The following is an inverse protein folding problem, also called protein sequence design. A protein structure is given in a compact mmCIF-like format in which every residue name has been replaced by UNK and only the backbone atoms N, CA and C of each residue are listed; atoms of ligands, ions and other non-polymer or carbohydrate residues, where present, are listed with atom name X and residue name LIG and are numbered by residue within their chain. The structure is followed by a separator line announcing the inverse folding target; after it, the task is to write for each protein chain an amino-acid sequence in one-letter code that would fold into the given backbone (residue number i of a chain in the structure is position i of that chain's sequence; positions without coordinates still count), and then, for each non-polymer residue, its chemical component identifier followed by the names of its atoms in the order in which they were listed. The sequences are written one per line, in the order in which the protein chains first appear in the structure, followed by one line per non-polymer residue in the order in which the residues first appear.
data_IF_220131679046
#
_entry.id   IF_220131679046
#
_cell.length_a   1.000
_cell.length_b   1.000
_cell.length_c   1.000
_cell.angle_alpha   90.00
_cell.angle_beta   90.00
_cell.angle_gamma   90.00
#
_symmetry.space_group_name_H-M   'P 1'
#
loop_
_entity.id
_entity.type
_entity.pdbx_description
1 polymer ?
#
# COMPACT_ATOMS: atom_id res chain seq x y z
N UNK A 1 21.27 -8.20 -6.68
CA UNK A 1 21.93 -6.96 -7.24
C UNK A 1 22.08 -7.07 -8.71
N UNK A 2 22.01 -6.28 -9.66
CA UNK A 2 21.30 -6.36 -11.07
C UNK A 2 20.06 -7.02 -11.36
N UNK A 3 19.08 -6.42 -11.66
CA UNK A 3 18.69 -6.37 -12.58
C UNK A 3 19.00 -4.74 -13.30
N UNK A 4 20.48 -4.67 -13.95
CA UNK A 4 20.35 -3.49 -14.38
C UNK A 4 19.85 -4.08 -16.13
N UNK A 5 18.92 -3.08 -16.01
CA UNK A 5 18.58 -3.69 -17.95
C UNK A 5 19.73 -3.40 -18.41
N UNK A 6 20.01 -4.03 -20.06
CA UNK A 6 21.26 -4.40 -20.94
C UNK A 6 21.23 -2.57 -21.62
N UNK A 7 22.55 -2.05 -21.22
CA UNK A 7 22.34 -0.92 -22.02
C UNK A 7 21.92 -0.61 -23.58
N UNK A 8 21.97 -1.62 -24.41
CA UNK A 8 20.94 -2.42 -24.96
C UNK A 8 19.80 -1.61 -25.14
N UNK A 9 18.77 -2.67 -23.85
CA UNK A 9 17.32 -2.07 -23.77
C UNK A 9 17.54 -1.02 -23.31
N UNK A 10 18.37 0.00 -22.72
CA UNK A 10 18.10 1.47 -22.40
C UNK A 10 18.13 2.16 -23.46
N UNK A 11 19.37 1.68 -24.40
CA UNK A 11 19.30 2.80 -26.13
C UNK A 11 18.09 2.53 -26.68
N UNK A 12 17.20 1.50 -26.68
CA UNK A 12 16.41 1.06 -26.99
C UNK A 12 14.52 1.87 -26.61
N UNK A 13 14.84 2.03 -25.32
CA UNK A 13 13.90 2.95 -24.76
C UNK A 13 14.07 4.68 -25.00
N UNK A 14 15.64 4.97 -25.31
CA UNK A 14 15.93 6.65 -25.20
C UNK A 14 15.54 6.89 -26.85
N UNK A 15 15.68 5.55 -27.65
CA UNK A 15 15.45 5.78 -28.95
C UNK A 15 13.73 6.06 -28.96
N UNK A 16 12.96 5.35 -28.51
CA UNK A 16 11.24 5.29 -28.54
C UNK A 16 10.87 6.42 -27.67
N UNK A 17 12.09 7.26 -27.10
CA UNK A 17 11.44 8.40 -26.20
C UNK A 17 11.79 10.10 -27.59
N UNK A 18 13.13 9.61 -27.96
CA UNK A 18 13.34 11.11 -28.95
C UNK A 18 12.58 11.09 -30.33
N UNK A 19 12.68 9.92 -30.93
CA UNK A 19 11.48 9.82 -32.10
C UNK A 19 9.95 10.22 -31.70
N UNK A 20 9.70 10.58 -30.61
CA UNK A 20 8.56 11.12 -30.78
C UNK A 20 7.27 10.54 -31.02
N UNK A 21 7.24 9.02 -31.43
CA UNK A 21 6.38 8.25 -31.19
C UNK A 21 5.79 7.83 -30.36
N UNK A 22 5.47 8.41 -29.20
CA UNK A 22 4.90 8.54 -27.64
C UNK A 22 3.66 9.33 -28.40
N UNK A 23 2.62 9.35 -28.37
CA UNK A 23 1.45 10.32 -28.72
C UNK A 23 0.79 10.86 -27.08
N UNK A 24 1.27 12.12 -26.85
CA UNK A 24 1.41 11.76 -25.30
C UNK A 24 0.03 12.77 -24.93
N UNK A 25 -0.79 12.99 -26.07
CA UNK A 25 -1.81 13.26 -25.72
C UNK A 25 -3.19 12.34 -26.78
N UNK A 26 -3.50 11.32 -26.65
CA UNK A 26 -4.79 10.37 -26.88
C UNK A 26 -5.80 11.54 -26.70
N UNK A 27 -6.19 12.42 -27.61
CA UNK A 27 -7.63 13.22 -27.22
C UNK A 27 -8.51 11.72 -27.31
N UNK A 28 -9.11 11.75 -25.70
CA UNK A 28 -10.23 10.56 -25.96
C UNK A 28 -11.30 11.05 -26.34
N UNK A 29 -11.65 10.29 -28.02
CA UNK A 29 -12.53 10.13 -29.02
C UNK A 29 -13.89 9.70 -28.05
N UNK A 30 -14.54 10.81 -27.10
CA UNK A 30 -15.80 9.85 -26.39
C UNK A 30 -17.14 9.04 -27.01
N UNK A 31 -16.07 8.71 -28.41
CA UNK A 31 -17.38 8.37 -29.49
C UNK A 31 -17.22 6.36 -29.41
N UNK A 32 -15.96 5.77 -28.96
CA UNK A 32 -16.21 4.54 -28.82
C UNK A 32 -16.22 3.54 -27.54
N UNK A 33 -17.11 2.70 -27.86
CA UNK A 33 -17.05 1.11 -27.24
C UNK A 33 -15.58 1.46 -26.30
N UNK A 34 -15.66 0.90 -25.18
CA UNK A 34 -14.39 1.29 -24.28
C UNK A 34 -14.71 -0.33 -23.57
N UNK A 35 -13.54 -1.66 -24.12
CA UNK A 35 -13.92 -2.90 -23.64
C UNK A 35 -13.86 -2.55 -21.84
N UNK A 36 -14.53 -2.69 -20.78
CA UNK A 36 -14.36 -2.57 -19.59
C UNK A 36 -14.22 -3.58 -18.89
N UNK A 37 -12.81 -3.77 -18.58
CA UNK A 37 -12.27 -5.03 -17.63
C UNK A 37 -12.94 -4.84 -16.40
N UNK A 38 -14.08 -5.34 -15.98
CA UNK A 38 -14.44 -5.89 -14.45
C UNK A 38 -13.77 -6.27 -13.34
N UNK A 39 -12.24 -6.99 -14.12
CA UNK A 39 -11.54 -7.66 -13.24
C UNK A 39 -10.56 -6.56 -12.86
N UNK A 40 -10.27 -5.32 -13.66
CA UNK A 40 -9.39 -4.28 -12.89
C UNK A 40 -9.76 -3.33 -12.05
N UNK A 41 -10.88 -3.58 -11.24
CA UNK A 41 -10.76 -2.75 -9.95
C UNK A 41 -10.59 -2.62 -9.20
N UNK A 42 -9.11 -2.02 -9.89
CA UNK A 42 -7.96 -1.26 -8.68
C UNK A 42 -8.70 -0.35 -8.04
N UNK A 43 -8.87 -0.68 -6.92
CA UNK A 43 -10.10 0.41 -5.68
C UNK A 43 -8.74 1.55 -5.56
N UNK A 44 -7.52 1.97 -6.22
CA UNK A 44 -6.79 3.11 -5.91
C UNK A 44 -7.52 4.51 -5.42
N UNK A 45 -7.34 4.17 -4.07
CA UNK A 45 -8.17 5.44 -3.21
C UNK A 45 -6.69 5.93 -3.22
N UNK A 46 -6.47 7.28 -4.68
CA UNK A 46 -5.63 7.85 -4.77
C UNK A 46 -5.83 9.69 -3.79
N UNK A 47 -5.53 9.24 -2.77
CA UNK A 47 -5.88 10.09 -1.52
C UNK A 47 -5.32 10.17 -0.15
N UNK A 48 -4.75 11.13 0.74
CA UNK A 48 -4.58 10.85 1.98
C UNK A 48 -5.98 10.36 2.61
N UNK A 49 -5.54 9.41 3.96
CA UNK A 49 -6.77 9.33 4.83
C UNK A 49 -6.80 9.27 6.11
N UNK A 50 -7.14 11.52 6.09
CA UNK A 50 -7.05 11.92 7.44
C UNK A 50 -7.77 11.62 8.39
N UNK A 51 -8.61 11.02 8.26
CA UNK A 51 -9.80 10.32 9.66
C UNK A 51 -9.06 9.09 10.04
N UNK A 52 -8.46 8.66 8.93
CA UNK A 52 -7.64 7.04 9.40
C UNK A 52 -6.53 6.97 9.92
N UNK A 53 -6.01 8.22 9.40
CA UNK A 53 -4.65 9.13 10.28
C UNK A 53 -4.55 9.27 11.47
N UNK A 54 -5.59 10.29 11.60
CA UNK A 54 -6.61 10.68 13.51
C UNK A 54 -6.43 9.14 13.99
N UNK A 55 -7.27 7.98 13.66
CA UNK A 55 -7.60 7.52 14.27
C UNK A 55 -6.45 6.40 14.86
N UNK A 56 -5.78 6.04 14.05
CA UNK A 56 -4.33 5.43 13.97
C UNK A 56 -3.50 6.11 15.06
N UNK A 57 -3.51 7.79 15.33
CA UNK A 57 -2.66 8.28 15.98
C UNK A 57 -3.26 7.92 17.54
N UNK A 58 -4.38 8.05 17.50
CA UNK A 58 -5.12 7.64 18.95
C UNK A 58 -4.94 6.34 19.08
N UNK A 59 -5.04 5.30 18.43
CA UNK A 59 -4.83 3.74 18.72
C UNK A 59 -3.38 3.57 19.23
N UNK A 60 -1.86 4.29 18.67
CA UNK A 60 -1.07 4.14 19.27
C UNK A 60 -0.96 4.65 20.58
N UNK A 61 -1.31 6.12 20.82
CA UNK A 61 -1.17 6.84 22.11
C UNK A 61 -2.02 5.82 22.98
N UNK A 62 -2.99 5.01 22.95
CA UNK A 62 -3.81 4.06 24.15
C UNK A 62 -2.90 2.72 24.29
N UNK A 63 -2.49 2.32 22.94
CA UNK A 63 -1.32 1.14 23.13
C UNK A 63 -0.57 1.37 23.59
N UNK A 64 0.40 2.93 23.83
CA UNK A 64 1.16 2.96 24.55
C UNK A 64 1.05 2.80 26.24
N UNK A 65 -0.69 3.39 26.71
CA UNK A 65 -0.51 3.59 27.79
C UNK A 65 -0.95 1.82 28.15
N UNK A 66 -1.44 1.08 27.69
CA UNK A 66 -1.85 0.16 27.66
C UNK A 66 -0.46 -1.30 27.88
N UNK A 67 0.44 -1.07 27.04
CA UNK A 67 1.67 -1.53 27.21
C UNK A 67 2.81 -1.40 28.76
N UNK A 68 2.40 -0.16 28.80
CA UNK A 68 2.84 0.65 30.14
C UNK A 68 2.23 -0.47 31.60
N UNK A 69 1.04 -0.46 31.08
CA UNK A 69 0.10 -0.80 32.39
C UNK A 69 0.46 -2.53 32.38
N UNK A 70 0.95 -2.87 31.34
CA UNK A 70 0.47 -4.39 31.35
C UNK A 70 2.55 -4.66 31.51
N UNK A 71 3.36 -4.30 31.41
CA UNK A 71 4.88 -4.46 31.08
C UNK A 71 5.45 -3.98 32.66
N UNK A 72 4.61 -2.81 33.10
CA UNK A 72 5.29 -1.66 34.12
C UNK A 72 6.41 -1.12 33.71
N UNK A 73 7.19 -0.71 32.38
CA UNK A 73 7.57 -0.17 31.54
C UNK A 73 7.41 0.67 30.21
N UNK A 74 8.00 1.72 30.31
CA UNK A 74 7.76 2.77 29.42
C UNK A 74 8.37 1.85 27.66
N UNK A 75 7.18 1.78 26.68
CA UNK A 75 7.08 1.80 25.60
C UNK A 75 7.09 3.01 25.06
N UNK A 76 8.23 2.58 23.96
CA UNK A 76 8.01 3.72 22.80
C UNK A 76 6.96 3.25 22.18
N UNK A 77 6.18 4.01 21.36
CA UNK A 77 5.39 3.46 20.54
C UNK A 77 5.39 4.99 19.15
N UNK A 78 5.63 5.01 17.82
CA UNK A 78 5.32 5.53 17.24
C UNK A 78 3.85 5.53 16.01
N UNK A 79 3.94 6.34 15.02
CA UNK A 79 3.22 6.22 13.75
C UNK A 79 3.48 6.19 12.56
N UNK A 80 3.74 5.30 11.89
CA UNK A 80 4.09 5.58 10.43
C UNK A 80 2.71 6.29 10.02
N UNK A 81 3.04 7.15 8.22
CA UNK A 81 2.00 7.20 7.29
C UNK A 81 1.09 6.31 7.11
N UNK A 82 0.13 6.66 6.99
CA UNK A 82 -1.27 4.78 6.25
C UNK A 82 -1.02 4.94 4.57
N UNK A 83 -0.64 3.53 4.35
CA UNK A 83 -0.77 3.36 3.31
C UNK A 83 -1.30 2.28 2.69
N UNK A 84 -1.92 2.28 1.20
CA UNK A 84 -2.92 1.45 0.81
C UNK A 84 -2.23 0.61 -0.23
N UNK A 85 -2.50 -1.09 0.01
CA UNK A 85 -1.84 -2.06 -0.68
C UNK A 85 -2.56 -3.09 -0.26
N UNK A 86 -2.14 -3.75 -1.60
CA UNK A 86 -2.96 -5.25 -2.01
C UNK A 86 -2.89 -6.43 -0.75
N UNK A 87 -3.44 -7.19 -0.49
CA UNK A 87 -3.57 -7.94 1.08
C UNK A 87 -2.13 -8.98 0.04
N UNK A 88 -1.90 -9.56 -0.79
CA UNK A 88 -1.47 -10.37 -1.85
C UNK A 88 -0.06 -9.94 -1.36
N UNK A 89 -0.11 -8.88 -2.11
CA UNK A 89 1.43 -7.87 -2.05
C UNK A 89 1.93 -7.69 -0.71
N UNK A 90 1.49 -7.55 0.26
CA UNK A 90 1.41 -7.19 1.81
C UNK A 90 1.84 -8.63 2.25
N UNK A 91 1.27 -9.60 1.87
CA UNK A 91 1.66 -11.21 2.68
C UNK A 91 3.25 -11.24 2.31
N UNK A 92 3.76 -10.92 0.83
CA UNK A 92 5.12 -11.36 0.47
C UNK A 92 6.32 -10.59 1.04
N UNK A 93 5.56 -9.00 1.81
CA UNK A 93 6.40 -8.14 2.39
C UNK A 93 6.89 -8.65 3.72
N UNK A 94 6.22 -10.07 4.74
CA UNK A 94 6.16 -10.54 5.86
C UNK A 94 7.51 -11.77 6.23
N UNK A 95 8.73 -10.89 6.80
CA UNK A 95 9.41 -12.11 7.64
C UNK A 95 9.29 -13.32 8.18
N UNK A 96 10.02 -14.18 7.63
CA UNK A 96 9.42 -15.26 8.34
C UNK A 96 10.25 -15.91 9.60
N UNK A 97 10.19 -15.83 10.54
CA UNK A 97 8.49 -16.46 11.60
C UNK A 97 8.21 -14.94 11.56
N UNK A 98 6.47 -14.69 11.67
CA UNK A 98 5.97 -13.29 12.09
C UNK A 98 4.64 -13.90 12.60
N UNK A 99 4.28 -13.15 13.49
CA UNK A 99 2.96 -13.34 14.34
C UNK A 99 1.86 -12.90 13.80
N UNK A 100 1.12 -13.49 12.66
CA UNK A 100 -0.59 -12.97 12.38
C UNK A 100 -1.67 -13.19 13.21
N UNK A 101 -2.33 -12.19 13.40
CA UNK A 101 -3.18 -11.99 14.67
C UNK A 101 -4.84 -11.45 13.67
N UNK A 102 -5.90 -12.44 13.43
CA UNK A 102 -7.23 -12.03 12.73
C UNK A 102 -7.73 -11.68 13.72
N UNK A 103 -8.46 -10.41 13.39
CA UNK A 103 -9.33 -9.72 15.01
C UNK A 103 -10.84 -9.09 14.09
N UNK A 104 -12.40 -9.23 14.53
CA UNK A 104 -12.85 -8.59 14.04
C UNK A 104 -13.21 -7.36 14.71
N UNK A 105 -13.20 -6.28 14.33
CA UNK A 105 -13.58 -5.05 14.77
C UNK A 105 -15.17 -4.54 14.77
N UNK A 106 -15.80 -5.11 15.68
CA UNK A 106 -17.39 -4.78 15.65
C UNK A 106 -17.56 -3.34 16.10
N UNK A 107 -18.64 -2.89 15.10
CA UNK A 107 -19.34 -3.21 14.27
C UNK A 107 -18.66 -3.02 12.53
N UNK A 108 -17.84 -2.64 12.37
CA UNK A 108 -17.40 -2.78 11.13
C UNK A 108 -17.05 -4.41 10.19
N UNK A 109 -17.29 -4.29 9.31
CA UNK A 109 -17.81 -5.25 7.97
C UNK A 109 -16.07 -5.82 7.77
N UNK A 110 -15.80 -7.31 7.86
CA UNK A 110 -14.46 -7.65 7.38
C UNK A 110 -13.61 -8.21 8.57
N UNK A 111 -12.36 -8.73 8.38
CA UNK A 111 -11.57 -9.08 9.40
C UNK A 111 -10.21 -8.19 8.89
N UNK A 112 -9.39 -7.65 10.59
CA UNK A 112 -8.30 -7.06 10.47
C UNK A 112 -7.61 -8.12 10.93
N UNK A 113 -6.24 -7.93 10.30
CA UNK A 113 -4.64 -8.40 10.66
C UNK A 113 -4.21 -7.81 11.35
N UNK A 114 -3.36 -7.84 12.32
CA UNK A 114 -2.51 -7.71 13.25
C UNK A 114 -1.21 -8.62 13.09
N UNK A 115 0.19 -7.86 12.78
CA UNK A 115 0.85 -8.35 12.69
C UNK A 115 2.22 -8.08 13.41
N UNK A 116 2.94 -9.06 14.40
CA UNK A 116 4.20 -8.27 15.23
C UNK A 116 4.99 -9.13 14.67
N UNK A 117 5.83 -8.67 14.47
CA UNK A 117 7.51 -9.16 14.11
C UNK A 117 8.37 -9.33 14.91
N UNK A 118 9.19 -10.11 14.69
CA UNK A 118 10.11 -10.66 15.84
C UNK A 118 10.99 -9.64 16.45
#
# INVERSE_FOLDING_TARGET
MQDLLSQDEIDALLHGVDDGDIDTYEETDDTGIKSYDLASQDRIVRGRMPTLEMINERFARYTRISLFNLMRRNADVSTGGVQIMKFGEYIHTLYVPTSLNLCKVRPLRGTSLFVLDA
#
